data_IF_105090451733
#
_entry.id   IF_105090451733
#
_cell.length_a   1.000
_cell.length_b   1.000
_cell.length_c   1.000
_cell.angle_alpha   90.00
_cell.angle_beta   90.00
_cell.angle_gamma   90.00
#
_symmetry.space_group_name_H-M   'P 1'
#
loop_
_entity.id
_entity.type
_entity.pdbx_description
1 polymer ?
#
# COMPACT_ATOMS: atom_id res chain seq x y z
N UNK A 1 -7.11 -4.14 35.07
CA UNK A 1 -7.26 -2.53 35.19
C UNK A 1 -8.29 -2.49 34.08
N UNK A 2 -9.13 -1.55 34.59
CA UNK A 2 -10.13 -1.13 33.54
C UNK A 2 -9.41 -0.02 32.43
N UNK A 3 -8.80 -0.54 31.41
CA UNK A 3 -9.03 0.08 30.03
C UNK A 3 -9.53 1.70 29.80
N UNK A 4 -10.08 1.81 30.79
CA UNK A 4 -11.13 3.31 30.41
C UNK A 4 -10.15 4.44 30.80
N UNK A 5 -9.03 4.45 31.21
CA UNK A 5 -8.03 5.32 31.15
C UNK A 5 -7.13 5.77 29.62
N UNK A 6 -6.96 4.84 28.79
CA UNK A 6 -6.49 4.58 27.69
C UNK A 6 -7.07 5.62 26.46
N UNK A 7 -6.60 6.17 26.49
CA UNK A 7 -7.13 6.49 24.75
C UNK A 7 -6.16 6.45 23.85
N UNK A 8 -7.10 5.75 22.82
CA UNK A 8 -6.86 5.42 21.12
C UNK A 8 -7.40 6.23 20.26
N UNK A 9 -6.28 6.49 19.32
CA UNK A 9 -7.25 7.31 17.84
C UNK A 9 -7.26 6.15 17.02
N UNK A 10 -8.13 5.94 16.58
CA UNK A 10 -8.09 4.70 15.45
C UNK A 10 -8.61 5.68 13.93
N UNK A 11 -7.64 5.03 13.27
CA UNK A 11 -8.07 5.27 11.48
C UNK A 11 -9.60 4.75 10.91
N UNK A 12 -9.86 5.44 10.55
CA UNK A 12 -11.22 4.48 10.35
C UNK A 12 -11.19 4.91 8.75
N UNK A 13 -11.21 3.55 7.75
CA UNK A 13 -11.11 4.22 6.82
C UNK A 13 -12.51 4.08 5.62
N UNK A 14 -13.96 3.80 6.53
CA UNK A 14 -14.86 3.72 5.59
C UNK A 14 -15.08 2.17 5.53
N UNK A 15 -14.26 0.96 5.82
CA UNK A 15 -14.01 -0.38 5.62
C UNK A 15 -13.97 -1.45 6.85
N UNK A 16 -14.57 -2.18 6.44
CA UNK A 16 -15.10 -3.25 7.36
C UNK A 16 -13.80 -3.27 8.39
N UNK A 17 -12.42 -3.53 8.29
CA UNK A 17 -11.83 -4.16 9.03
C UNK A 17 -11.63 -2.83 9.99
N UNK A 18 -11.34 -2.20 9.55
CA UNK A 18 -11.50 -0.76 10.47
C UNK A 18 -12.60 -0.49 11.31
N UNK A 19 -13.73 -0.85 10.87
CA UNK A 19 -14.96 -0.81 12.06
C UNK A 19 -14.91 -1.59 12.72
N UNK A 20 -14.74 -3.01 12.75
CA UNK A 20 -14.52 -3.81 13.69
C UNK A 20 -13.15 -3.88 14.30
N UNK A 21 -12.10 -3.09 13.78
CA UNK A 21 -10.74 -2.60 14.84
C UNK A 21 -11.17 -1.81 15.94
N UNK A 22 -12.25 -0.72 15.59
CA UNK A 22 -12.98 0.24 16.62
C UNK A 22 -13.82 -0.34 17.67
N UNK A 23 -14.80 -1.40 16.82
CA UNK A 23 -15.56 -2.17 17.84
C UNK A 23 -14.94 -2.91 18.57
N UNK A 24 -13.90 -3.47 18.52
CA UNK A 24 -13.05 -4.35 19.40
C UNK A 24 -12.54 -3.45 20.47
N UNK A 25 -11.87 -2.75 20.27
CA UNK A 25 -11.26 -1.28 21.34
C UNK A 25 -12.39 -0.64 21.88
N UNK A 26 -13.50 0.04 21.25
CA UNK A 26 -14.83 0.15 22.74
C UNK A 26 -14.86 -1.35 23.37
N UNK A 27 -15.40 -2.53 22.70
CA UNK A 27 -15.37 -3.51 23.80
C UNK A 27 -14.44 -3.75 25.21
N UNK A 28 -13.41 -3.35 24.56
CA UNK A 28 -12.06 -3.81 25.16
C UNK A 28 -12.06 -2.78 26.41
N UNK A 29 -13.14 -1.95 26.52
CA UNK A 29 -13.13 -0.54 27.16
C UNK A 29 -12.42 0.24 27.35
N UNK A 30 -11.47 0.90 25.84
CA UNK A 30 -10.92 2.01 25.28
C UNK A 30 -11.39 3.00 25.70
N UNK A 31 -10.79 4.39 25.41
CA UNK A 31 -11.45 5.54 25.24
C UNK A 31 -11.04 6.15 23.89
N UNK A 32 -12.05 5.70 23.19
CA UNK A 32 -11.55 5.93 21.36
C UNK A 32 -11.93 6.89 20.66
N UNK A 33 -11.46 7.25 19.53
CA UNK A 33 -11.92 8.40 18.73
C UNK A 33 -11.29 7.82 17.52
N UNK A 34 -12.84 8.18 16.51
CA UNK A 34 -12.33 7.49 15.04
C UNK A 34 -11.82 8.92 14.54
N UNK A 35 -10.62 8.77 13.35
CA UNK A 35 -10.44 9.85 12.64
C UNK A 35 -10.28 9.48 10.91
N UNK A 36 -10.92 9.74 10.05
CA UNK A 36 -10.97 9.72 8.63
C UNK A 36 -9.88 10.55 7.86
N UNK A 37 -9.38 10.32 7.48
CA UNK A 37 -7.70 11.04 6.91
C UNK A 37 -8.37 11.15 5.16
N UNK A 38 -8.26 12.25 4.98
CA UNK A 38 -8.73 12.81 3.41
C UNK A 38 -7.12 12.72 2.84
N UNK A 39 -6.86 11.77 1.94
CA UNK A 39 -5.64 11.96 1.83
C UNK A 39 -5.31 12.13 0.20
N UNK A 40 -6.21 11.90 -0.54
CA UNK A 40 -6.18 12.49 -2.03
C UNK A 40 -7.26 13.00 -2.53
N UNK A 41 -7.70 14.10 -2.88
CA UNK A 41 -9.46 14.19 -4.19
C UNK A 41 -8.65 15.09 -4.96
N UNK A 42 -8.74 15.06 -6.29
CA UNK A 42 -8.01 14.74 -7.82
C UNK A 42 -9.07 16.49 -7.91
N UNK A 43 -8.78 17.95 -7.84
CA UNK A 43 -8.78 19.12 -7.65
C UNK A 43 -9.37 19.50 -9.39
N UNK A 44 -8.73 18.82 -10.40
CA UNK A 44 -8.67 19.41 -11.51
C UNK A 44 -9.40 18.30 -12.40
N UNK A 45 -10.44 17.52 -12.15
CA UNK A 45 -11.21 16.58 -12.92
C UNK A 45 -12.49 16.91 -12.50
N UNK A 46 -12.98 17.95 -12.97
CA UNK A 46 -14.26 17.90 -13.24
C UNK A 46 -15.02 16.82 -13.91
N UNK A 47 -14.70 15.60 -14.36
CA UNK A 47 -15.06 14.90 -15.11
C UNK A 47 -15.63 13.68 -14.31
N UNK A 48 -15.53 13.77 -13.38
CA UNK A 48 -16.18 12.21 -12.45
C UNK A 48 -17.15 12.95 -11.25
N UNK A 49 -18.35 12.77 -11.27
CA UNK A 49 -19.58 14.19 -10.08
C UNK A 49 -19.37 13.09 -8.62
N UNK A 50 -18.40 11.98 -8.61
CA UNK A 50 -18.75 11.09 -7.50
C UNK A 50 -17.24 11.42 -7.03
N UNK A 51 -17.17 12.35 -5.75
CA UNK A 51 -15.69 11.81 -4.90
C UNK A 51 -16.05 10.40 -4.13
N UNK A 52 -15.41 10.17 -4.25
CA UNK A 52 -15.10 8.41 -3.49
C UNK A 52 -14.65 8.81 -1.98
N UNK A 53 -13.70 9.49 -1.66
CA UNK A 53 -13.66 9.58 -0.32
C UNK A 53 -14.99 10.18 1.07
N UNK A 54 -15.92 10.62 -0.22
CA UNK A 54 -17.13 11.07 0.91
C UNK A 54 -18.12 9.59 0.95
N UNK A 55 -18.34 9.06 0.53
CA UNK A 55 -18.79 7.76 0.73
C UNK A 55 -18.06 6.91 1.87
N UNK A 56 -16.50 6.63 1.70
CA UNK A 56 -15.75 6.61 2.85
C UNK A 56 -16.16 7.23 4.07
N UNK A 57 -15.67 8.24 3.99
CA UNK A 57 -15.76 9.35 5.09
C UNK A 57 -17.33 8.71 5.70
N UNK A 58 -18.56 8.79 5.24
CA UNK A 58 -19.56 8.65 5.46
C UNK A 58 -19.94 7.83 6.36
N UNK A 59 -19.63 6.43 5.73
CA UNK A 59 -19.48 5.08 6.41
C UNK A 59 -18.93 5.31 7.67
N UNK A 60 -17.56 5.71 7.68
CA UNK A 60 -16.80 5.97 8.74
C UNK A 60 -17.44 6.43 9.96
N UNK A 61 -18.51 7.83 9.69
CA UNK A 61 -19.26 8.36 10.59
C UNK A 61 -20.11 7.64 10.83
N UNK A 62 -21.08 6.81 10.44
CA UNK A 62 -21.97 5.94 10.82
C UNK A 62 -21.43 4.84 11.62
N UNK A 63 -20.68 4.23 11.26
CA UNK A 63 -19.83 3.54 12.82
C UNK A 63 -19.08 4.08 13.54
N UNK A 64 -18.65 4.88 13.43
CA UNK A 64 -18.57 6.17 15.06
C UNK A 64 -19.71 6.60 15.74
N UNK A 65 -21.05 6.49 15.05
CA UNK A 65 -22.16 6.85 15.60
C UNK A 65 -22.72 5.94 16.24
N UNK A 66 -22.54 4.72 15.73
CA UNK A 66 -23.02 3.36 16.21
C UNK A 66 -22.33 2.76 17.13
N UNK A 67 -21.04 3.05 17.72
CA UNK A 67 -20.11 3.13 18.23
C UNK A 67 -20.35 4.04 19.64
N UNK A 68 -20.80 4.88 19.39
CA UNK A 68 -20.88 6.18 20.13
C UNK A 68 -19.56 6.66 20.41
N UNK A 69 -18.74 6.36 19.54
CA UNK A 69 -17.22 7.41 19.51
C UNK A 69 -17.03 8.44 18.85
N UNK A 70 -16.65 9.38 19.77
CA UNK A 70 -15.90 10.73 18.97
C UNK A 70 -15.66 10.64 17.19
N UNK A 71 -15.57 11.47 16.35
CA UNK A 71 -15.79 11.31 14.81
C UNK A 71 -15.04 12.44 14.48
N UNK A 72 -13.74 12.53 13.68
CA UNK A 72 -13.27 13.71 13.30
C UNK A 72 -12.94 13.31 11.76
N UNK A 73 -12.67 14.16 10.33
CA UNK A 73 -12.08 14.29 9.73
C UNK A 73 -11.17 15.38 9.20
N UNK A 74 -9.70 14.58 9.10
CA UNK A 74 -8.54 15.48 8.69
C UNK A 74 -8.26 15.01 7.48
N UNK A 75 -7.96 16.34 6.85
CA UNK A 75 -7.61 16.65 5.45
C UNK A 75 -5.81 16.46 5.20
N UNK A 76 -5.28 16.03 4.61
CA UNK A 76 -3.74 15.40 5.05
C UNK A 76 -3.48 15.34 3.01
N UNK A 77 -4.49 15.91 2.59
CA UNK A 77 -3.66 15.85 1.11
C UNK A 77 -2.63 16.68 0.20
N UNK A 78 -2.09 17.95 1.52
CA UNK A 78 -0.99 18.23 1.01
C UNK A 78 0.16 17.51 1.53
N UNK A 79 -0.30 16.69 2.57
CA UNK A 79 1.41 16.25 2.77
C UNK A 79 1.33 15.24 2.13
N UNK A 80 0.47 14.54 2.04
CA UNK A 80 0.13 12.84 0.93
C UNK A 80 0.88 13.28 -0.50
N UNK A 81 0.60 14.29 -1.00
CA UNK A 81 0.70 14.65 -2.56
C UNK A 81 2.67 14.53 -2.68
N UNK A 82 3.05 15.41 -1.71
CA UNK A 82 4.57 15.98 -1.04
C UNK A 82 4.90 14.72 -1.15
N UNK A 83 5.06 13.84 -0.04
CA UNK A 83 5.58 12.71 0.27
C UNK A 83 5.26 11.23 -0.35
N UNK A 84 4.21 11.15 -1.00
CA UNK A 84 3.58 10.06 -1.72
C UNK A 84 3.85 10.46 -3.17
N UNK A 85 2.98 11.22 -3.50
CA UNK A 85 2.38 11.27 -5.20
C UNK A 85 3.57 11.79 -5.44
N UNK A 86 4.42 13.10 -5.26
CA UNK A 86 5.46 13.55 -5.43
C UNK A 86 6.56 12.32 -6.42
N UNK A 87 6.84 11.36 -4.86
CA UNK A 87 8.09 10.62 -4.82
C UNK A 87 7.93 9.66 -5.70
N UNK A 88 6.38 8.85 -6.16
CA UNK A 88 6.28 7.91 -7.22
C UNK A 88 6.32 8.42 -8.37
N UNK A 89 6.14 9.69 -8.61
CA UNK A 89 6.52 10.47 -9.89
C UNK A 89 7.66 10.42 -10.31
N UNK A 90 8.75 10.68 -9.40
CA UNK A 90 10.17 10.85 -9.43
C UNK A 90 10.83 9.53 -9.58
N UNK A 91 10.07 8.86 -9.13
CA UNK A 91 10.83 6.78 -9.19
C UNK A 91 10.52 6.36 -10.52
N UNK A 92 8.88 6.71 -10.64
CA UNK A 92 9.13 6.10 -12.26
C UNK A 92 9.70 6.96 -13.59
N UNK A 93 10.01 8.40 -13.74
CA UNK A 93 10.63 8.95 -14.14
C UNK A 93 11.84 8.46 -14.48
N UNK A 94 12.67 7.74 -13.14
CA UNK A 94 13.58 6.78 -12.89
C UNK A 94 13.47 5.78 -13.66
N UNK A 95 12.34 5.20 -14.22
CA UNK A 95 12.36 3.68 -14.65
C UNK A 95 11.98 2.59 -13.41
N UNK A 96 12.21 3.48 -12.12
CA UNK A 96 11.94 2.38 -11.17
C UNK A 96 10.16 1.82 -10.72
N UNK A 97 10.29 1.30 -10.36
CA UNK A 97 8.54 0.78 -10.02
C UNK A 97 8.15 0.88 -8.48
N UNK A 98 7.44 1.97 -7.94
CA UNK A 98 7.59 2.50 -6.79
C UNK A 98 7.08 1.68 -5.65
N UNK A 99 6.67 1.24 -4.43
CA UNK A 99 5.32 0.82 -3.85
C UNK A 99 4.71 2.25 -2.88
N UNK A 100 3.80 2.83 -3.31
CA UNK A 100 3.73 3.69 -2.60
C UNK A 100 2.86 3.44 -1.64
N UNK A 101 2.34 1.96 -1.18
CA UNK A 101 1.66 2.12 0.29
C UNK A 101 2.40 1.47 1.49
N UNK A 102 3.46 1.01 1.10
CA UNK A 102 4.68 1.10 2.40
C UNK A 102 5.48 2.65 2.57
N UNK A 103 5.03 3.43 2.00
CA UNK A 103 5.46 4.78 1.92
C UNK A 103 4.42 5.44 2.62
N UNK A 104 3.33 5.40 1.98
CA UNK A 104 1.79 5.57 3.11
C UNK A 104 1.72 5.55 4.39
N UNK A 105 2.07 4.43 4.42
CA UNK A 105 2.30 3.52 6.18
C UNK A 105 3.21 4.43 6.77
N UNK A 106 4.42 4.42 6.41
CA UNK A 106 5.44 4.91 7.18
C UNK A 106 5.32 6.24 7.45
N UNK A 107 5.07 7.37 6.62
CA UNK A 107 5.05 9.16 6.30
C UNK A 107 3.63 9.46 6.67
N UNK A 108 2.45 8.72 6.42
CA UNK A 108 1.17 9.10 6.59
C UNK A 108 0.41 8.54 7.76
N UNK A 109 0.22 7.45 8.04
CA UNK A 109 -0.74 6.58 8.91
C UNK A 109 0.34 6.49 10.52
N UNK A 110 1.38 6.17 10.06
CA UNK A 110 2.17 6.07 11.39
C UNK A 110 3.43 7.18 12.00
N UNK A 111 3.27 8.10 10.59
CA UNK A 111 3.82 9.20 11.24
C UNK A 111 2.94 10.46 11.35
N UNK A 112 2.27 10.85 10.65
CA UNK A 112 1.24 12.32 10.64
C UNK A 112 0.21 12.16 11.36
N UNK A 113 -0.13 10.85 10.82
CA UNK A 113 -1.88 10.37 11.94
C UNK A 113 -1.21 10.29 13.59
N UNK A 114 -0.20 9.65 13.89
CA UNK A 114 0.43 9.62 14.77
C UNK A 114 0.70 10.96 15.83
N UNK A 115 1.26 11.77 14.90
CA UNK A 115 1.32 12.89 15.15
C UNK A 115 -0.08 13.95 15.80
N UNK A 116 -0.92 13.38 15.36
CA UNK A 116 -2.26 14.13 15.39
C UNK A 116 -2.62 13.86 16.11
N UNK A 117 -3.06 12.43 16.84
CA UNK A 117 -3.48 11.61 17.69
C UNK A 117 -2.77 11.74 19.15
N UNK A 118 -1.55 12.19 19.03
CA UNK A 118 -0.77 12.42 20.16
C UNK A 118 -0.96 13.91 20.81
N UNK A 119 -1.47 15.04 19.50
CA UNK A 119 -2.14 16.16 19.73
C UNK A 119 -3.20 15.97 20.58
N UNK A 120 -4.46 14.94 20.17
CA UNK A 120 -5.77 14.74 21.07
C UNK A 120 -5.51 13.90 22.02
N UNK A 121 -4.42 13.54 22.54
CA UNK A 121 -4.01 12.94 23.94
C UNK A 121 -4.19 11.63 23.70
N UNK A 122 -4.13 11.00 22.84
CA UNK A 122 -3.90 9.73 22.66
C UNK A 122 -2.55 8.95 23.22
N UNK A 123 -2.69 7.95 24.08
CA UNK A 123 -1.70 6.98 24.17
C UNK A 123 -1.48 6.07 23.41
N UNK A 124 -1.89 5.95 22.04
CA UNK A 124 -1.95 4.61 20.95
C UNK A 124 -2.97 5.39 20.22
N UNK A 125 -2.41 4.98 18.21
CA UNK A 125 -3.08 5.20 17.47
C UNK A 125 -3.47 3.44 17.29
N UNK A 126 -4.99 2.96 16.54
CA UNK A 126 -4.81 1.75 16.19
C UNK A 126 -5.67 1.86 14.12
N UNK A 127 -5.13 0.75 13.63
CA UNK A 127 -5.41 0.78 12.57
C UNK A 127 -5.87 -0.67 12.24
N UNK A 128 -6.90 -0.84 11.42
CA UNK A 128 -7.40 -2.20 10.70
C UNK A 128 -6.56 -2.97 9.75
N UNK A 129 -5.47 -2.89 10.02
CA UNK A 129 -4.09 -4.01 9.51
C UNK A 129 -4.53 -5.01 10.08
N UNK A 130 -4.45 -6.24 9.53
CA UNK A 130 -4.13 -8.03 9.31
C UNK A 130 -2.82 -7.90 9.81
N UNK A 131 -1.83 -7.02 11.03
CA UNK A 131 -0.33 -7.56 11.65
C UNK A 131 -0.61 -7.60 13.00
N UNK A 132 0.41 -8.18 13.83
CA UNK A 132 0.23 -7.81 15.42
C UNK A 132 1.37 -6.91 15.81
N UNK A 133 1.53 -6.50 16.71
CA UNK A 133 2.92 -6.16 18.09
C UNK A 133 2.99 -6.99 18.74
N UNK A 134 4.26 -7.61 18.90
CA UNK A 134 5.05 -8.41 19.98
C UNK A 134 5.84 -7.49 21.08
N UNK A 135 5.34 -7.13 21.72
CA UNK A 135 6.54 -5.89 23.00
C UNK A 135 7.64 -7.92 23.28
N UNK A 136 8.70 -7.67 23.77
CA UNK A 136 9.32 -8.24 24.52
C UNK A 136 10.36 -7.72 25.16
N UNK A 137 10.63 -6.87 26.87
CA UNK A 137 11.25 -5.90 26.93
C UNK A 137 10.90 -4.74 26.81
N UNK A 138 12.06 -3.67 26.07
CA UNK A 138 11.79 -2.70 25.49
C UNK A 138 12.00 -2.64 24.07
N UNK A 139 11.90 -4.09 23.03
CA UNK A 139 11.90 -4.09 21.71
C UNK A 139 10.54 -4.74 21.30
N UNK A 140 9.95 -4.01 20.50
CA UNK A 140 8.68 -3.87 19.12
C UNK A 140 8.71 -4.83 18.15
N UNK A 141 8.66 -6.12 18.54
CA UNK A 141 8.52 -6.86 16.94
C UNK A 141 7.02 -6.49 16.13
N UNK A 142 7.05 -6.49 14.86
CA UNK A 142 5.87 -6.46 14.11
C UNK A 142 5.63 -7.67 13.49
N UNK A 143 4.66 -8.40 14.07
CA UNK A 143 4.76 -10.01 13.66
C UNK A 143 3.32 -10.30 12.27
N UNK A 144 3.73 -10.92 11.81
CA UNK A 144 2.54 -11.52 10.73
C UNK A 144 1.33 -11.87 11.74
N UNK A 145 0.04 -11.26 10.94
CA UNK A 145 -1.27 -11.53 10.80
C UNK A 145 -1.73 -12.75 11.08
N UNK A 146 -2.75 -13.54 12.21
CA UNK A 146 -3.08 -14.41 11.86
C UNK A 146 -3.43 -15.59 10.61
N UNK A 147 -4.51 -14.54 10.05
CA UNK A 147 -4.42 -14.76 8.86
C UNK A 147 -3.57 -14.78 7.55
N UNK A 148 -2.60 -15.90 7.00
CA UNK A 148 -1.43 -15.29 5.95
C UNK A 148 -1.83 -14.67 4.77
N UNK A 149 -3.24 -15.34 4.56
CA UNK A 149 -3.55 -14.55 3.37
C UNK A 149 -4.27 -12.96 3.00
N UNK A 150 -4.25 -12.61 4.38
CA UNK A 150 -4.89 -11.76 4.63
C UNK A 150 -3.70 -10.12 5.44
N UNK A 151 -2.18 -11.41 5.77
CA UNK A 151 -1.04 -10.39 6.19
C UNK A 151 -1.08 -8.96 5.33
N UNK A 152 -0.75 -7.93 6.54
CA UNK A 152 -0.19 -6.93 5.66
C UNK A 152 1.20 -6.27 6.81
N UNK A 153 2.11 -7.13 7.26
CA UNK A 153 3.39 -6.80 7.67
C UNK A 153 4.19 -6.24 6.69
N UNK A 154 4.00 -7.02 5.40
CA UNK A 154 5.13 -6.42 3.86
C UNK A 154 4.78 -4.54 4.19
N UNK A 155 3.60 -4.24 4.09
CA UNK A 155 3.42 -3.41 3.66
C UNK A 155 3.52 -2.20 4.66
N UNK A 156 4.06 -2.80 6.05
CA UNK A 156 4.43 -2.13 7.14
C UNK A 156 6.12 -2.40 7.63
N UNK A 157 6.71 -2.70 7.22
CA UNK A 157 8.06 -3.39 7.11
C UNK A 157 8.90 -2.64 7.43
N UNK A 158 8.46 -1.13 7.01
CA UNK A 158 9.62 0.39 7.18
C UNK A 158 9.31 0.60 9.01
N UNK A 159 8.14 0.43 9.26
CA UNK A 159 7.61 0.92 10.89
C UNK A 159 8.78 0.65 11.94
N UNK A 160 9.06 2.18 12.46
CA UNK A 160 10.27 2.15 13.41
C UNK A 160 9.77 1.96 14.88
N UNK A 161 10.82 1.59 15.66
CA UNK A 161 10.25 1.05 17.48
C UNK A 161 9.22 2.29 17.94
N UNK A 162 9.23 3.27 17.88
CA UNK A 162 8.59 4.63 18.23
C UNK A 162 7.37 4.27 17.46
N UNK A 163 7.25 4.31 16.51
CA UNK A 163 6.05 4.00 15.59
C UNK A 163 5.07 2.97 16.27
N UNK A 164 6.20 1.26 16.38
CA UNK A 164 5.33 0.60 16.95
C UNK A 164 5.14 0.41 18.57
N UNK A 165 5.75 1.20 19.20
CA UNK A 165 5.19 1.22 20.51
C UNK A 165 3.98 1.53 21.33
N UNK A 166 3.92 2.79 19.70
CA UNK A 166 2.30 3.65 19.92
C UNK A 166 1.46 3.44 19.06
N UNK A 167 1.04 1.53 18.55
CA UNK A 167 0.23 1.55 17.82
C UNK A 167 -0.11 -0.25 17.76
N UNK A 168 -1.49 -0.11 17.96
CA UNK A 168 -2.22 -1.43 18.33
C UNK A 168 -2.76 -1.85 16.98
N UNK A 169 -2.64 -3.19 16.57
CA UNK A 169 -3.88 -3.89 15.68
C UNK A 169 -4.61 -5.03 15.81
N UNK A 170 -6.22 -4.41 16.39
CA UNK A 170 -7.02 -5.16 17.28
C UNK A 170 -7.59 -6.17 16.27
N UNK A 171 -7.25 -6.14 15.04
CA UNK A 171 -8.03 -8.00 14.03
C UNK A 171 -6.78 -8.82 13.55
N UNK A 172 -5.66 -8.39 14.22
CA UNK A 172 -4.11 -9.10 13.98
C UNK A 172 -4.33 -10.53 14.15
N UNK A 173 -4.85 -11.15 15.23
CA UNK A 173 -5.58 -12.26 15.62
C UNK A 173 -6.79 -12.77 14.84
N UNK A 174 -7.27 -12.01 14.14
CA UNK A 174 -8.29 -12.70 13.47
C UNK A 174 -8.20 -12.67 12.08
N UNK A 175 -8.95 -13.86 11.49
CA UNK A 175 -9.19 -14.11 9.97
C UNK A 175 -10.65 -13.08 9.50
N UNK A 176 -10.13 -12.84 8.06
CA UNK A 176 -11.01 -12.15 7.71
C UNK A 176 -12.69 -12.43 7.29
N UNK A 177 -12.63 -13.88 7.38
CA UNK A 177 -14.08 -14.48 8.08
C UNK A 177 -14.81 -14.00 9.43
N UNK A 178 -13.80 -13.91 10.21
CA UNK A 178 -14.45 -13.71 11.77
C UNK A 178 -14.75 -12.49 11.77
N UNK A 179 -13.43 -11.53 10.76
CA UNK A 179 -13.96 -9.74 11.17
C UNK A 179 -14.95 -9.82 10.54
N UNK A 180 -15.73 -10.15 9.25
CA UNK A 180 -17.59 -10.38 8.98
C UNK A 180 -18.72 -10.49 9.47
N UNK A 181 -18.43 -11.79 10.32
CA UNK A 181 -18.94 -12.40 11.32
C UNK A 181 -19.26 -11.65 12.38
N UNK A 182 -18.18 -10.90 12.67
CA UNK A 182 -18.56 -9.77 14.02
C UNK A 182 -19.17 -8.73 13.19
N UNK A 183 -18.74 -8.10 11.82
CA UNK A 183 -19.37 -6.86 11.58
C UNK A 183 -20.88 -6.91 11.60
N UNK A 184 -21.28 -8.04 10.80
CA UNK A 184 -22.48 -8.75 10.57
C UNK A 184 -22.91 -8.85 11.86
N UNK A 185 -22.99 -9.44 13.05
CA UNK A 185 -23.63 -9.72 14.36
C UNK A 185 -24.01 -8.02 15.03
N UNK A 186 -22.96 -7.08 14.52
CA UNK A 186 -23.26 -5.86 15.01
C UNK A 186 -24.20 -5.05 14.80
N UNK A 187 -24.13 -5.28 13.25
CA UNK A 187 -25.27 -5.06 11.84
C UNK A 187 -24.56 -3.74 11.37
N UNK A 188 -22.86 -3.54 11.29
CA UNK A 188 -22.30 -2.23 10.80
C UNK A 188 -22.64 -2.34 9.24
N UNK A 189 -22.58 -0.97 9.21
CA UNK A 189 -22.82 -0.50 7.93
C UNK A 189 -22.24 -1.10 6.81
N UNK A 190 -20.63 -1.16 7.29
CA UNK A 190 -19.36 -1.75 6.28
C UNK A 190 -19.55 -3.56 5.83
N UNK A 191 -20.73 -3.89 6.82
CA UNK A 191 -20.43 -5.57 6.51
C UNK A 191 -20.41 -5.94 5.46
N UNK A 192 -21.43 -5.46 5.00
CA UNK A 192 -21.16 -6.10 3.19
C UNK A 192 -20.28 -5.59 2.34
N UNK A 193 -19.45 -4.26 2.56
CA UNK A 193 -18.53 -3.80 1.71
C UNK A 193 -17.78 -4.34 1.32
N UNK A 194 -17.54 -4.30 0.18
CA UNK A 194 -16.03 -5.06 -0.35
C UNK A 194 -14.90 -4.66 -0.10
N UNK A 195 -13.58 -5.04 -0.01
CA UNK A 195 -12.23 -4.95 0.14
C UNK A 195 -12.32 -4.03 -1.04
N UNK A 196 -10.98 -2.93 -0.77
CA UNK A 196 -11.10 -1.70 -1.48
C UNK A 196 -9.45 -2.56 -2.36
N UNK A 197 -9.67 -2.09 -4.02
CA UNK A 197 -8.81 -3.25 -4.41
C UNK A 197 -7.63 -1.75 -5.24
N UNK A 198 -6.54 -2.03 -5.53
CA UNK A 198 -5.69 -0.70 -5.96
C UNK A 198 -4.93 -0.32 -5.20
N UNK A 199 -4.37 0.89 -5.91
CA UNK A 199 -3.57 2.02 -4.94
C UNK A 199 -4.38 3.00 -4.40
N UNK A 200 -4.25 3.16 -2.66
CA UNK A 200 -5.21 3.63 -1.87
C UNK A 200 -5.70 4.75 -2.21
N UNK A 201 -4.80 5.34 -3.09
CA UNK A 201 -5.19 7.41 -3.44
C UNK A 201 -6.20 7.31 -4.63
N UNK A 202 -5.46 6.33 -5.76
CA UNK A 202 -5.98 6.41 -7.63
C UNK A 202 -7.76 6.20 -7.73
N UNK A 203 -7.74 5.16 -6.68
CA UNK A 203 -9.14 4.43 -6.74
C UNK A 203 -9.87 4.02 -7.85
N UNK A 204 -10.63 3.86 -8.61
CA UNK A 204 -10.72 3.32 -9.53
C UNK A 204 -9.87 3.82 -11.46
N UNK A 205 -9.46 5.00 -11.06
CA UNK A 205 -8.23 5.32 -12.32
C UNK A 205 -7.07 4.66 -12.38
N UNK A 206 -7.04 4.12 -13.89
CA UNK A 206 -6.02 3.48 -14.07
C UNK A 206 -4.45 4.00 -13.99
N UNK A 207 -3.59 3.01 -13.55
CA UNK A 207 -2.32 3.74 -12.98
C UNK A 207 -1.34 4.41 -13.71
N UNK A 208 -1.66 3.60 -15.31
CA UNK A 208 -0.81 4.84 -16.38
C UNK A 208 -1.39 5.68 -17.07
N UNK A 209 -2.87 6.20 -16.61
CA UNK A 209 -4.11 7.30 -17.01
C UNK A 209 -3.35 8.19 -15.68
N UNK A 210 -3.06 7.87 -14.50
CA UNK A 210 -2.58 8.75 -13.59
C UNK A 210 -1.31 9.21 -14.00
N UNK A 211 -0.38 8.37 -14.31
CA UNK A 211 1.06 8.91 -14.57
C UNK A 211 1.02 9.67 -15.85
N UNK A 212 0.07 9.58 -16.70
CA UNK A 212 0.21 10.60 -17.71
C UNK A 212 -0.08 11.78 -17.67
N UNK A 213 -0.50 12.24 -16.42
CA UNK A 213 -1.03 13.65 -15.77
C UNK A 213 0.47 14.07 -15.82
N UNK A 214 1.66 13.62 -15.53
CA UNK A 214 3.05 14.20 -15.23
C UNK A 214 3.86 13.64 -16.41
N UNK A 215 4.24 12.37 -16.33
CA UNK A 215 4.98 11.86 -17.33
C UNK A 215 5.02 11.94 -18.72
N UNK A 216 5.18 12.59 -19.52
CA UNK A 216 4.72 12.66 -20.79
C UNK A 216 5.65 11.17 -21.61
N UNK A 217 4.70 10.73 -22.44
CA UNK A 217 5.01 9.80 -23.24
C UNK A 217 6.19 9.92 -23.99
N UNK A 218 7.35 8.71 -23.87
CA UNK A 218 8.97 9.06 -24.80
C UNK A 218 8.73 7.63 -25.27
N UNK A 219 8.95 7.88 -27.06
CA UNK A 219 8.65 6.57 -27.95
C UNK A 219 9.90 5.84 -27.67
N UNK A 220 10.11 4.67 -27.85
CA UNK A 220 10.93 3.80 -27.87
C UNK A 220 11.27 2.48 -28.34
N UNK A 221 12.13 1.57 -28.47
CA UNK A 221 12.07 0.61 -28.89
C UNK A 221 11.92 -0.69 -28.26
N UNK A 222 11.00 -1.54 -28.57
CA UNK A 222 10.90 -3.08 -27.65
C UNK A 222 11.94 -4.38 -28.42
N UNK A 223 13.25 -4.27 -27.83
CA UNK A 223 13.93 -5.34 -28.44
C UNK A 223 13.76 -6.58 -27.43
N UNK A 224 13.61 -7.65 -28.02
CA UNK A 224 13.51 -9.21 -27.81
C UNK A 224 15.06 -9.75 -27.65
N UNK A 225 15.31 -10.35 -26.29
CA UNK A 225 16.16 -10.90 -26.08
C UNK A 225 16.16 -12.62 -26.37
N UNK A 226 17.04 -13.25 -26.73
CA UNK A 226 17.37 -14.46 -27.10
C UNK A 226 17.31 -15.43 -26.06
N UNK A 227 16.84 -16.37 -25.06
CA UNK A 227 16.82 -17.42 -24.58
C UNK A 227 18.38 -18.04 -24.42
N UNK A 228 18.83 -18.20 -25.34
CA UNK A 228 20.32 -18.75 -25.70
C UNK A 228 20.95 -17.52 -25.86
N UNK A 229 21.16 -16.46 -25.26
CA UNK A 229 21.35 -15.06 -25.21
C UNK A 229 22.63 -15.54 -24.24
N UNK A 230 24.17 -15.45 -25.03
CA UNK A 230 25.31 -15.23 -24.07
C UNK A 230 25.53 -15.25 -22.69
N UNK A 231 25.15 -14.03 -22.82
CA UNK A 231 25.12 -13.13 -21.16
C UNK A 231 23.81 -14.52 -20.25
N UNK A 232 23.01 -15.15 -20.41
CA UNK A 232 22.75 -15.80 -19.83
C UNK A 232 23.59 -17.34 -19.04
N UNK A 233 24.54 -17.02 -19.65
CA UNK A 233 25.34 -18.55 -19.27
C UNK A 233 26.30 -18.29 -18.21
N UNK A 234 26.81 -19.11 -17.32
CA UNK A 234 27.71 -19.16 -16.21
C UNK A 234 27.40 -19.04 -14.47
N UNK A 235 26.49 -19.08 -13.99
CA UNK A 235 26.28 -18.79 -12.58
C UNK A 235 26.35 -20.00 -12.04
N UNK A 236 27.52 -20.30 -10.72
CA UNK A 236 27.74 -21.39 -10.39
C UNK A 236 26.38 -21.12 -8.99
N UNK A 237 25.75 -22.12 -9.05
CA UNK A 237 24.31 -21.87 -7.65
C UNK A 237 24.83 -22.44 -6.74
N UNK A 238 26.07 -23.39 -6.48
CA UNK A 238 26.39 -23.86 -5.38
C UNK A 238 27.04 -23.43 -4.62
N UNK A 239 28.25 -21.95 -5.36
CA UNK A 239 29.25 -21.24 -4.45
C UNK A 239 28.12 -20.21 -3.92
N UNK A 240 27.95 -20.96 -2.48
CA UNK A 240 27.20 -19.54 -1.41
C UNK A 240 28.55 -18.30 -0.54
N UNK A 241 29.76 -18.43 -1.68
CA UNK A 241 30.26 -17.24 -1.27
C UNK A 241 29.52 -15.69 -1.57
N UNK A 242 29.75 -14.79 -0.81
CA UNK A 242 29.52 -13.54 -0.45
C UNK A 242 29.96 -12.89 -1.96
N UNK A 243 31.17 -13.41 -2.58
CA UNK A 243 31.47 -12.75 -4.00
C UNK A 243 30.82 -13.50 -4.89
N UNK A 244 30.41 -14.45 -5.32
CA UNK A 244 29.46 -15.46 -5.84
C UNK A 244 28.33 -14.74 -6.08
N UNK A 245 27.22 -14.91 -4.84
CA UNK A 245 25.96 -13.97 -4.36
C UNK A 245 25.71 -12.96 -4.41
N UNK A 246 26.92 -12.06 -4.92
CA UNK A 246 27.21 -10.68 -5.08
C UNK A 246 26.74 -10.29 -6.57
N UNK A 247 27.85 -11.25 -7.08
CA UNK A 247 27.73 -11.45 -8.66
C UNK A 247 26.39 -11.86 -9.48
N UNK A 248 26.14 -12.83 -9.13
CA UNK A 248 24.77 -13.48 -9.62
C UNK A 248 23.12 -12.70 -9.09
N UNK A 249 23.11 -11.67 -8.03
CA UNK A 249 22.08 -11.32 -7.84
C UNK A 249 22.15 -10.20 -8.58
N UNK A 250 22.99 -9.57 -9.35
CA UNK A 250 23.30 -8.51 -10.33
C UNK A 250 22.25 -8.49 -11.45
N UNK A 251 21.61 -7.09 -11.69
CA UNK A 251 20.86 -7.62 -12.91
C UNK A 251 22.18 -7.73 -14.55
N UNK A 252 21.55 -8.09 -15.44
CA UNK A 252 21.99 -8.56 -16.51
C UNK A 252 22.35 -6.77 -17.36
N UNK A 253 23.60 -6.90 -17.38
CA UNK A 253 23.32 -5.46 -18.44
C UNK A 253 23.08 -5.81 -20.43
N UNK A 254 21.82 -5.75 -20.40
CA UNK A 254 21.71 -5.62 -21.81
C UNK A 254 22.28 -4.30 -22.97
N UNK A 255 22.75 -4.75 -24.27
CA UNK A 255 22.35 -3.91 -25.37
C UNK A 255 21.55 -3.86 -26.37
N UNK A 256 21.32 -2.86 -27.29
CA UNK A 256 20.48 -2.76 -28.17
C UNK A 256 20.75 -4.33 -29.72
N UNK A 257 22.00 -4.41 -29.36
CA UNK A 257 22.47 -5.48 -30.51
C UNK A 257 22.11 -6.69 -29.53
N UNK A 258 22.10 -7.33 -28.44
CA UNK A 258 22.25 -8.51 -27.62
C UNK A 258 20.90 -9.11 -28.48
N UNK A 259 20.02 -8.39 -28.80
CA UNK A 259 18.26 -8.97 -29.45
C UNK A 259 17.44 -8.28 -30.72
N UNK A 260 16.63 -8.70 -30.70
CA UNK A 260 15.87 -8.38 -32.08
C UNK A 260 14.88 -7.45 -31.82
N UNK A 261 14.57 -6.24 -32.56
CA UNK A 261 13.67 -5.01 -32.48
C UNK A 261 12.39 -5.90 -33.12
N UNK A 262 11.16 -6.11 -32.12
CA UNK A 262 10.13 -6.11 -32.29
C UNK A 262 8.87 -5.74 -31.94
N UNK A 263 8.94 -3.94 -32.29
CA UNK A 263 7.78 -3.16 -31.62
C UNK A 263 8.10 -1.92 -31.17
N UNK A 264 7.78 -0.98 -30.92
CA UNK A 264 7.56 0.06 -30.31
C UNK A 264 7.00 0.36 -28.75
N UNK A 265 7.13 0.73 -28.16
CA UNK A 265 6.69 1.13 -26.78
C UNK A 265 6.17 3.09 -26.87
N UNK A 266 5.05 3.48 -25.63
CA UNK A 266 4.83 4.52 -25.85
C UNK A 266 5.21 5.42 -24.59
N UNK A 267 6.98 5.25 -23.83
CA UNK A 267 7.42 4.99 -22.41
C UNK A 267 7.87 4.24 -21.29
N UNK A 268 8.90 3.75 -21.46
CA UNK A 268 9.64 2.80 -20.65
C UNK A 268 9.20 2.81 -19.46
N UNK A 269 8.67 4.02 -18.86
CA UNK A 269 8.53 4.34 -17.18
C UNK A 269 6.90 3.59 -16.82
N UNK A 270 6.30 2.70 -18.22
CA UNK A 270 4.82 2.50 -17.96
C UNK A 270 5.46 1.14 -17.77
N UNK A 271 6.36 0.18 -17.68
CA UNK A 271 6.82 -1.08 -17.36
C UNK A 271 7.40 -1.51 -16.64
N UNK A 272 6.98 -2.42 -15.66
CA UNK A 272 7.62 -3.03 -14.56
C UNK A 272 8.73 -4.40 -14.71
N UNK A 273 9.58 -4.67 -14.27
CA UNK A 273 10.26 -6.00 -14.93
C UNK A 273 9.10 -7.20 -14.45
N UNK A 274 9.71 -8.38 -15.09
CA UNK A 274 8.32 -9.27 -14.88
C UNK A 274 6.94 -8.98 -15.79
N UNK A 275 6.85 -7.68 -16.20
CA UNK A 275 5.18 -7.86 -16.62
C UNK A 275 4.96 -8.27 -18.02
N UNK A 276 4.29 -9.30 -18.26
CA UNK A 276 3.74 -9.39 -19.29
C UNK A 276 2.82 -8.89 -19.85
N UNK A 277 1.81 -7.92 -19.41
CA UNK A 277 0.53 -8.14 -19.86
C UNK A 277 0.48 -6.12 -20.85
N UNK A 278 -0.12 -5.61 -21.47
CA UNK A 278 0.07 -4.19 -22.35
C UNK A 278 1.17 -4.28 -22.97
N UNK A 279 2.31 -4.93 -23.22
CA UNK A 279 3.10 -4.94 -24.45
C UNK A 279 3.12 -4.64 -25.54
N UNK A 280 1.36 -4.93 -26.16
CA UNK A 280 1.02 -4.48 -27.66
C UNK A 280 1.54 -5.18 -28.55
N UNK A 281 2.61 -6.48 -27.97
CA UNK A 281 3.34 -7.08 -28.99
C UNK A 281 2.68 -8.56 -29.47
N UNK A 282 2.87 -9.47 -30.35
CA UNK A 282 2.41 -10.28 -30.78
C UNK A 282 2.49 -11.28 -31.51
N UNK A 283 1.99 -12.46 -32.00
CA UNK A 283 2.63 -13.11 -33.14
C UNK A 283 4.54 -14.30 -32.41
N UNK A 284 4.23 -14.33 -31.26
CA UNK A 284 5.44 -14.88 -30.30
C UNK A 284 4.86 -16.26 -30.09
N UNK A 285 5.31 -17.85 -30.38
CA UNK A 285 5.19 -18.82 -29.87
C UNK A 285 4.46 -19.44 -28.04
N UNK A 286 5.58 -18.06 -27.81
CA UNK A 286 5.53 -18.45 -25.97
C UNK A 286 5.74 -16.76 -25.63
N UNK A 287 4.71 -16.48 -24.20
CA UNK A 287 4.55 -15.32 -23.89
C UNK A 287 6.07 -14.98 -23.60
N UNK A 288 6.01 -13.71 -23.76
CA UNK A 288 7.33 -12.71 -24.00
C UNK A 288 6.81 -11.56 -22.09
N UNK A 289 7.86 -10.95 -21.44
CA UNK A 289 7.89 -10.46 -20.38
C UNK A 289 8.93 -9.30 -20.14
N UNK A 290 8.87 -8.22 -19.58
CA UNK A 290 10.19 -7.28 -19.44
C UNK A 290 10.98 -7.59 -19.02
N UNK A 291 11.98 -7.91 -19.33
CA UNK A 291 13.69 -8.25 -18.72
C UNK A 291 14.14 -6.86 -17.76
N UNK A 292 14.51 -5.79 -18.58
CA UNK A 292 14.61 -4.31 -18.83
C UNK A 292 14.18 -3.15 -18.85
N UNK A 293 13.78 -2.52 -18.30
CA UNK A 293 13.68 -1.04 -19.46
C UNK A 293 15.11 0.13 -18.98
N UNK A 294 14.41 0.83 -19.92
CA UNK A 294 16.08 1.84 -20.68
C UNK A 294 14.79 2.94 -20.45
N UNK A 295 15.20 4.23 -19.58
CA UNK A 295 13.79 5.40 -19.46
C UNK A 295 15.45 6.75 -19.55
N UNK A 296 16.53 6.59 -19.85
CA UNK A 296 17.15 7.58 -20.30
C UNK A 296 17.29 8.04 -21.70
#
# INVERSE_FOLDING_TARGET
MSNKKIRVVIALSGGVDSSVAAHLLVEQGYDVIGIFMKNWHDQSVTISKECPWLEDSYDAMLVSEKLSIPFQTVDLSIEYQKRIVDYMFDEYEKGNTPNPDILCNREIKFDIFLKIALKLGADFIATGHYCRVKKNNNIYSLLMGLDKNKDQSYFLCQLSQNQLSKTLFPIGNLTKKEVRIIAKKQKLVTAEKKDSQGLCFIGKVKLPDFLQQKLKPKKGKIIKISLDNNKHLKHDINDLSYENLYKISRPFDYEYEDGEYIGDHNGAHFFTIGQRKGLAVGGTKNPLFVLKTDVI
#
